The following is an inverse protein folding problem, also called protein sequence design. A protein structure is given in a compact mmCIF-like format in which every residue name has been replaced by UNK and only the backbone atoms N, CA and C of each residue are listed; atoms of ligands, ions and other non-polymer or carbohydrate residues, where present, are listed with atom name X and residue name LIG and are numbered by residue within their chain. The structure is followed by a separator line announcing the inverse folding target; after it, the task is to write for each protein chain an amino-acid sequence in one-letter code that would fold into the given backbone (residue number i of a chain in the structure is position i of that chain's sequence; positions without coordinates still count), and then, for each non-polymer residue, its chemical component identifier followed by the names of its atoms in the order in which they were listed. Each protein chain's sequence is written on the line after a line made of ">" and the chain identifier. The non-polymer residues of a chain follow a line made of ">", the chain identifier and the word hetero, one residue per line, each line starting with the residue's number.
data_IF_405343399549
#
_entry.id   IF_405343399549
#
_cell.length_a   1.000
_cell.length_b   1.000
_cell.length_c   1.000
_cell.angle_alpha   90.00
_cell.angle_beta   90.00
_cell.angle_gamma   90.00
#
_symmetry.space_group_name_H-M   'P 1'
#
loop_
_entity.id
_entity.type
_entity.pdbx_description
1 polymer ?
2 non-polymer ?
3 non-polymer ?
4 water ?
#
# COMPACT_ATOMS: atom_id res chain seq x y z
N UNK A 18 3.29 19.08 27.94
CA UNK A 18 3.64 18.11 26.85
C UNK A 18 3.98 18.83 25.55
N UNK A 19 5.03 18.34 24.88
CA UNK A 19 5.48 18.93 23.62
C UNK A 19 5.14 17.96 22.48
N UNK A 20 4.45 18.49 21.46
CA UNK A 20 4.11 17.73 20.26
C UNK A 20 5.33 17.66 19.33
N UNK A 21 5.51 16.51 18.68
CA UNK A 21 6.50 16.39 17.63
C UNK A 21 5.91 15.56 16.51
N UNK A 22 6.38 15.80 15.30
CA UNK A 22 5.92 15.05 14.14
C UNK A 22 7.12 14.28 13.62
N UNK A 23 6.96 12.98 13.44
CA UNK A 23 8.03 12.13 12.95
C UNK A 23 7.77 11.75 11.50
N UNK A 24 8.84 11.68 10.71
CA UNK A 24 8.78 11.22 9.33
C UNK A 24 9.84 10.15 9.12
N UNK A 25 9.43 9.02 8.56
CA UNK A 25 10.38 8.00 8.09
C UNK A 25 10.19 7.79 6.58
N UNK A 26 11.30 7.84 5.85
CA UNK A 26 11.27 7.67 4.41
C UNK A 26 12.61 7.13 3.96
N UNK A 27 12.61 6.36 2.88
CA UNK A 27 13.79 5.63 2.46
C UNK A 27 13.57 4.98 1.12
N UNK A 28 14.63 4.90 0.29
CA UNK A 28 14.57 3.99 -0.86
C UNK A 28 14.24 2.53 -0.49
N UNK A 29 14.43 2.16 0.79
CA UNK A 29 14.13 0.80 1.27
C UNK A 29 12.63 0.51 1.45
N UNK A 30 11.80 1.54 1.60
CA UNK A 30 10.36 1.35 1.76
C UNK A 30 9.76 1.30 0.37
N UNK A 31 10.04 0.21 -0.32
CA UNK A 31 9.75 0.07 -1.72
C UNK A 31 9.01 -1.22 -1.98
N UNK A 32 8.13 -1.20 -2.96
CA UNK A 32 7.63 -2.43 -3.54
C UNK A 32 7.60 -2.26 -5.04
N UNK A 33 8.34 -3.15 -5.70
CA UNK A 33 8.51 -3.10 -7.13
C UNK A 33 7.48 -4.06 -7.74
N UNK A 34 6.40 -3.48 -8.26
CA UNK A 34 5.23 -4.24 -8.66
C UNK A 34 4.79 -3.94 -10.10
N UNK A 35 4.06 -4.89 -10.68
CA UNK A 35 3.39 -4.70 -11.95
C UNK A 35 1.93 -4.36 -11.63
N UNK A 36 1.29 -3.65 -12.53
CA UNK A 36 -0.16 -3.35 -12.39
C UNK A 36 -0.68 -2.82 -13.72
N UNK A 37 -1.97 -2.61 -13.81
CA UNK A 37 -2.49 -1.80 -14.87
C UNK A 37 -3.74 -1.14 -14.36
N UNK A 38 -3.98 0.07 -14.84
CA UNK A 38 -5.17 0.86 -14.48
C UNK A 38 -6.33 0.47 -15.38
N UNK A 39 -7.50 0.28 -14.79
CA UNK A 39 -8.70 0.03 -15.56
C UNK A 39 -9.83 0.67 -14.77
N UNK A 40 -10.62 1.47 -15.48
CA UNK A 40 -11.87 2.00 -14.97
C UNK A 40 -12.82 2.14 -16.17
N UNK A 41 -14.07 2.56 -15.93
CA UNK A 41 -15.07 2.54 -17.00
C UNK A 41 -14.63 3.34 -18.22
N UNK A 42 -14.60 2.69 -19.38
CA UNK A 42 -14.17 3.32 -20.63
C UNK A 42 -12.67 3.49 -20.79
N UNK A 43 -11.86 2.86 -19.93
CA UNK A 43 -10.40 2.98 -20.04
C UNK A 43 -9.63 1.77 -19.46
N UNK A 44 -8.53 1.42 -20.13
CA UNK A 44 -7.65 0.32 -19.73
C UNK A 44 -6.21 0.63 -20.14
N UNK A 45 -5.28 0.66 -19.18
CA UNK A 45 -3.86 0.88 -19.50
C UNK A 45 -3.23 -0.46 -19.83
N UNK A 46 -2.16 -0.42 -20.60
CA UNK A 46 -1.36 -1.61 -20.83
C UNK A 46 -0.66 -2.02 -19.51
N UNK A 47 -0.27 -3.29 -19.45
CA UNK A 47 0.50 -3.81 -18.34
C UNK A 47 1.86 -3.14 -18.24
N UNK A 48 2.23 -2.75 -17.02
CA UNK A 48 3.50 -2.08 -16.77
C UNK A 48 3.81 -2.24 -15.30
N UNK A 49 4.68 -1.39 -14.76
CA UNK A 49 5.09 -1.51 -13.37
C UNK A 49 5.77 -0.27 -12.85
N UNK A 50 6.06 -0.29 -11.55
CA UNK A 50 6.66 0.83 -10.82
C UNK A 50 7.47 0.37 -9.63
N UNK A 51 8.44 1.20 -9.25
CA UNK A 51 9.08 1.14 -7.95
C UNK A 51 8.27 2.05 -7.06
N UNK A 52 7.28 1.50 -6.38
CA UNK A 52 6.46 2.32 -5.48
C UNK A 52 7.30 2.61 -4.26
N UNK A 53 7.11 3.79 -3.69
CA UNK A 53 7.80 4.16 -2.47
C UNK A 53 6.81 4.70 -1.41
N UNK A 54 7.03 4.32 -0.15
CA UNK A 54 6.11 4.65 0.94
C UNK A 54 6.84 5.43 2.00
N UNK A 55 6.28 6.57 2.41
CA UNK A 55 6.73 7.27 3.60
C UNK A 55 5.61 7.32 4.64
N UNK A 56 6.03 7.39 5.91
CA UNK A 56 5.11 7.46 7.03
C UNK A 56 5.43 8.66 7.91
N UNK A 57 4.39 9.42 8.23
CA UNK A 57 4.47 10.59 9.09
C UNK A 57 3.48 10.40 10.21
N UNK A 58 3.86 10.75 11.43
CA UNK A 58 2.96 10.66 12.57
C UNK A 58 3.18 11.80 13.57
N UNK A 59 2.23 11.97 14.49
CA UNK A 59 2.31 13.01 15.51
C UNK A 59 1.94 12.46 16.87
N UNK A 60 2.76 12.78 17.88
CA UNK A 60 2.45 12.50 19.29
C UNK A 60 3.25 13.39 20.22
N UNK A 61 3.23 13.09 21.52
CA UNK A 61 4.06 13.81 22.48
C UNK A 61 5.38 13.09 22.70
N UNK A 62 6.41 13.88 22.98
CA UNK A 62 7.71 13.34 23.32
C UNK A 62 7.57 12.64 24.66
N UNK A 63 7.95 11.35 24.70
CA UNK A 63 7.85 10.54 25.91
C UNK A 63 9.09 10.64 26.81
N UNK A 64 8.96 10.09 28.02
CA UNK A 64 10.00 10.19 29.05
C UNK A 64 11.33 9.59 28.61
N UNK A 65 11.27 8.69 27.62
CA UNK A 65 12.50 8.13 27.02
C UNK A 65 13.12 9.01 25.92
N UNK A 66 12.46 10.13 25.58
CA UNK A 66 12.98 11.10 24.60
C UNK A 66 12.54 10.91 23.16
N UNK A 67 11.74 9.88 22.92
CA UNK A 67 11.15 9.60 21.60
C UNK A 67 9.62 9.79 21.62
N UNK A 68 9.00 10.19 20.51
CA UNK A 68 7.54 10.01 20.35
C UNK A 68 7.28 8.50 20.20
N UNK A 69 8.03 7.88 19.30
CA UNK A 69 8.10 6.41 19.14
C UNK A 69 9.44 6.11 18.45
N UNK A 70 10.03 4.96 18.76
CA UNK A 70 11.36 4.61 18.19
C UNK A 70 11.32 4.45 16.64
N UNK A 71 12.14 5.25 15.94
CA UNK A 71 12.27 5.16 14.48
C UNK A 71 12.42 3.71 13.98
N UNK A 72 13.22 2.93 14.71
CA UNK A 72 13.51 1.53 14.32
C UNK A 72 12.25 0.67 14.11
N UNK A 73 11.25 0.88 14.97
CA UNK A 73 9.98 0.17 14.89
C UNK A 73 9.21 0.60 13.64
N UNK A 74 9.18 1.92 13.38
CA UNK A 74 8.50 2.45 12.19
C UNK A 74 9.13 1.91 10.92
N UNK A 75 10.47 1.94 10.86
CA UNK A 75 11.21 1.36 9.74
C UNK A 75 10.93 -0.13 9.57
N UNK A 76 10.88 -0.87 10.68
CA UNK A 76 10.61 -2.32 10.66
C UNK A 76 9.24 -2.67 10.06
N UNK A 77 8.21 -1.92 10.45
CA UNK A 77 6.84 -2.23 10.04
C UNK A 77 6.51 -1.71 8.64
N UNK A 78 7.05 -0.55 8.26
CA UNK A 78 6.93 -0.06 6.87
C UNK A 78 7.59 -1.09 5.93
N UNK A 79 8.78 -1.53 6.31
CA UNK A 79 9.49 -2.57 5.55
C UNK A 79 8.62 -3.82 5.39
N UNK A 80 7.97 -4.25 6.46
CA UNK A 80 7.18 -5.49 6.45
C UNK A 80 5.98 -5.41 5.51
N UNK A 81 5.23 -4.32 5.57
CA UNK A 81 4.09 -4.09 4.67
C UNK A 81 4.55 -4.03 3.22
N UNK A 82 5.60 -3.25 2.96
CA UNK A 82 6.18 -3.13 1.63
C UNK A 82 6.59 -4.50 1.08
N UNK A 83 7.23 -5.33 1.92
CA UNK A 83 7.73 -6.63 1.50
C UNK A 83 6.62 -7.59 1.06
N UNK A 84 5.41 -7.46 1.63
CA UNK A 84 4.26 -8.29 1.21
C UNK A 84 3.80 -7.98 -0.22
N UNK A 85 3.91 -6.72 -0.62
CA UNK A 85 3.48 -6.29 -1.94
C UNK A 85 4.59 -6.47 -2.99
N UNK A 86 5.84 -6.25 -2.57
CA UNK A 86 7.00 -6.26 -3.46
C UNK A 86 7.12 -7.53 -4.32
N UNK A 87 7.55 -7.33 -5.57
CA UNK A 87 7.74 -8.39 -6.57
C UNK A 87 6.47 -9.20 -6.92
N UNK A 88 5.32 -8.50 -6.98
CA UNK A 88 4.04 -9.10 -7.36
C UNK A 88 3.27 -8.19 -8.30
N UNK A 89 2.32 -8.80 -9.02
CA UNK A 89 1.29 -8.07 -9.76
C UNK A 89 0.19 -7.71 -8.78
N UNK A 90 -0.19 -6.44 -8.74
CA UNK A 90 -1.17 -5.96 -7.78
C UNK A 90 -2.54 -6.11 -8.37
N UNK A 91 -3.37 -6.92 -7.72
CA UNK A 91 -4.65 -7.30 -8.27
C UNK A 91 -5.76 -6.79 -7.40
N UNK A 92 -6.55 -5.85 -7.91
CA UNK A 92 -7.65 -5.30 -7.13
C UNK A 92 -8.82 -6.27 -7.00
N UNK A 93 -9.27 -6.50 -5.77
CA UNK A 93 -10.30 -7.48 -5.47
C UNK A 93 -11.68 -7.02 -5.84
N UNK A 94 -11.89 -5.71 -5.85
CA UNK A 94 -13.25 -5.18 -5.87
C UNK A 94 -13.55 -4.33 -7.11
N UNK A 95 -12.76 -4.51 -8.15
CA UNK A 95 -12.96 -3.73 -9.38
C UNK A 95 -14.28 -4.08 -10.05
N UNK A 96 -15.02 -3.05 -10.47
CA UNK A 96 -16.25 -3.22 -11.24
C UNK A 96 -16.05 -3.37 -12.75
N UNK A 97 -14.79 -3.37 -13.23
CA UNK A 97 -14.55 -3.44 -14.67
C UNK A 97 -13.60 -4.57 -15.05
N UNK A 98 -13.24 -5.42 -14.09
CA UNK A 98 -12.43 -6.62 -14.35
C UNK A 98 -13.25 -7.86 -14.01
N UNK A 99 -13.13 -8.85 -14.87
CA UNK A 99 -13.64 -10.19 -14.64
C UNK A 99 -12.43 -11.03 -14.27
N UNK A 100 -12.36 -11.40 -12.99
CA UNK A 100 -11.24 -12.18 -12.46
C UNK A 100 -11.66 -13.63 -12.24
N UNK A 101 -11.02 -14.53 -13.00
CA UNK A 101 -11.36 -15.96 -13.01
C UNK A 101 -10.21 -16.75 -12.42
N UNK A 102 -10.54 -17.82 -11.69
CA UNK A 102 -9.54 -18.77 -11.21
C UNK A 102 -9.45 -19.91 -12.20
N UNK A 103 -8.29 -20.07 -12.85
CA UNK A 103 -8.08 -21.11 -13.83
C UNK A 103 -6.85 -21.89 -13.41
N UNK A 104 -7.04 -23.14 -12.99
CA UNK A 104 -5.97 -23.97 -12.44
C UNK A 104 -5.22 -23.20 -11.34
N UNK A 105 -3.94 -22.92 -11.52
CA UNK A 105 -3.20 -22.17 -10.51
C UNK A 105 -2.92 -20.73 -10.93
N UNK A 106 -3.72 -20.22 -11.86
CA UNK A 106 -3.60 -18.84 -12.34
C UNK A 106 -4.89 -18.04 -12.06
N UNK A 107 -4.74 -16.73 -12.08
CA UNK A 107 -5.86 -15.77 -12.25
C UNK A 107 -5.86 -15.35 -13.70
N UNK A 108 -7.02 -15.49 -14.33
CA UNK A 108 -7.27 -14.99 -15.66
C UNK A 108 -8.12 -13.75 -15.53
N UNK A 109 -7.63 -12.66 -16.10
CA UNK A 109 -8.32 -11.37 -16.03
C UNK A 109 -8.78 -10.93 -17.41
N UNK A 110 -10.07 -10.66 -17.51
CA UNK A 110 -10.69 -10.16 -18.74
C UNK A 110 -11.22 -8.76 -18.56
N UNK A 111 -10.83 -7.87 -19.48
CA UNK A 111 -11.22 -6.46 -19.40
C UNK A 111 -12.47 -6.16 -20.24
N UNK A 112 -13.01 -4.95 -20.10
CA UNK A 112 -14.24 -4.55 -20.82
C UNK A 112 -14.05 -4.51 -22.34
N UNK A 113 -12.82 -4.28 -22.80
CA UNK A 113 -12.49 -4.32 -24.25
C UNK A 113 -12.13 -5.74 -24.72
N UNK A 114 -12.35 -6.72 -23.84
CA UNK A 114 -12.12 -8.16 -24.07
C UNK A 114 -10.65 -8.59 -24.07
N UNK A 115 -9.75 -7.66 -23.72
CA UNK A 115 -8.35 -7.99 -23.43
C UNK A 115 -8.26 -9.01 -22.31
N UNK A 116 -7.30 -9.92 -22.45
CA UNK A 116 -7.20 -11.04 -21.55
C UNK A 116 -5.78 -11.18 -21.05
N UNK A 117 -5.65 -11.42 -19.76
CA UNK A 117 -4.36 -11.62 -19.09
C UNK A 117 -4.45 -12.89 -18.25
N UNK A 118 -3.32 -13.54 -18.06
CA UNK A 118 -3.29 -14.64 -17.11
C UNK A 118 -1.95 -14.69 -16.39
N UNK A 119 -2.01 -14.76 -15.07
CA UNK A 119 -0.82 -14.81 -14.19
C UNK A 119 -0.95 -15.95 -13.18
N UNK A 120 0.17 -16.57 -12.79
CA UNK A 120 0.12 -17.46 -11.65
C UNK A 120 -0.44 -16.73 -10.42
N UNK A 121 -1.33 -17.38 -9.69
CA UNK A 121 -1.93 -16.75 -8.52
C UNK A 121 -0.83 -16.27 -7.54
N UNK A 122 0.24 -17.08 -7.40
CA UNK A 122 1.35 -16.76 -6.50
C UNK A 122 2.15 -15.52 -6.92
N UNK A 123 2.05 -15.15 -8.21
CA UNK A 123 2.68 -13.91 -8.71
C UNK A 123 1.84 -12.68 -8.37
N UNK A 124 0.63 -12.88 -7.85
CA UNK A 124 -0.33 -11.79 -7.61
C UNK A 124 -0.56 -11.57 -6.12
N UNK A 125 -0.81 -10.32 -5.77
CA UNK A 125 -1.26 -10.00 -4.42
C UNK A 125 -2.65 -9.41 -4.57
N UNK A 126 -3.61 -10.08 -3.97
CA UNK A 126 -4.99 -9.63 -4.04
C UNK A 126 -5.22 -8.65 -2.91
N UNK A 127 -5.61 -7.43 -3.26
CA UNK A 127 -5.74 -6.35 -2.31
C UNK A 127 -7.19 -5.91 -2.32
N UNK A 128 -7.77 -5.62 -1.14
CA UNK A 128 -9.17 -5.18 -1.07
C UNK A 128 -9.39 -3.74 -1.52
N UNK A 129 -9.08 -3.46 -2.78
CA UNK A 129 -9.29 -2.16 -3.41
C UNK A 129 -10.02 -2.34 -4.74
N UNK A 130 -10.52 -1.24 -5.29
CA UNK A 130 -11.23 -1.23 -6.58
C UNK A 130 -10.33 -0.93 -7.78
N UNK A 131 -9.28 -0.13 -7.55
CA UNK A 131 -8.36 0.31 -8.59
C UNK A 131 -6.96 0.25 -8.03
N UNK A 132 -5.98 -0.20 -8.80
CA UNK A 132 -4.59 -0.15 -8.37
C UNK A 132 -4.01 1.27 -8.56
N UNK A 133 -4.75 2.29 -8.13
CA UNK A 133 -4.27 3.65 -8.11
C UNK A 133 -3.45 3.93 -6.85
N UNK A 134 -2.62 4.95 -6.94
CA UNK A 134 -1.80 5.40 -5.84
C UNK A 134 -2.62 5.78 -4.61
N UNK A 135 -3.74 6.45 -4.85
CA UNK A 135 -4.66 6.83 -3.77
C UNK A 135 -5.20 5.62 -2.97
N UNK A 136 -5.68 4.62 -3.69
CA UNK A 136 -6.32 3.46 -3.06
C UNK A 136 -5.29 2.53 -2.45
N UNK A 137 -4.13 2.42 -3.09
CA UNK A 137 -3.02 1.70 -2.51
C UNK A 137 -2.60 2.36 -1.19
N UNK A 138 -2.55 3.71 -1.17
CA UNK A 138 -2.22 4.47 0.05
C UNK A 138 -3.17 4.22 1.20
N UNK A 139 -4.47 4.26 0.94
CA UNK A 139 -5.47 3.95 1.98
C UNK A 139 -5.27 2.52 2.53
N UNK A 140 -5.07 1.55 1.65
CA UNK A 140 -4.79 0.17 2.06
C UNK A 140 -3.53 0.07 2.94
N UNK A 141 -2.43 0.70 2.52
CA UNK A 141 -1.18 0.66 3.28
C UNK A 141 -1.31 1.37 4.62
N UNK A 142 -2.03 2.50 4.67
CA UNK A 142 -2.29 3.19 5.93
C UNK A 142 -2.97 2.24 6.92
N UNK A 143 -4.04 1.58 6.48
CA UNK A 143 -4.75 0.61 7.34
C UNK A 143 -3.84 -0.56 7.76
N UNK A 144 -3.07 -1.11 6.84
CA UNK A 144 -2.14 -2.19 7.19
C UNK A 144 -1.05 -1.76 8.17
N UNK A 145 -0.50 -0.56 7.97
CA UNK A 145 0.54 -0.03 8.88
C UNK A 145 0.03 0.16 10.30
N UNK A 146 -1.19 0.65 10.44
CA UNK A 146 -1.80 0.80 11.74
C UNK A 146 -1.99 -0.55 12.44
N UNK A 147 -2.35 -1.58 11.69
CA UNK A 147 -2.45 -2.96 12.23
C UNK A 147 -1.09 -3.57 12.61
N UNK A 148 -0.08 -3.38 11.74
CA UNK A 148 1.26 -3.95 11.96
C UNK A 148 1.99 -3.31 13.16
N UNK A 149 1.93 -1.98 13.27
CA UNK A 149 2.53 -1.28 14.41
C UNK A 149 1.69 -1.53 15.67
N UNK A 150 0.38 -1.65 15.47
CA UNK A 150 -0.63 -1.99 16.50
C UNK A 150 -1.23 -0.72 17.11
N UNK A 151 -2.55 -0.59 16.99
CA UNK A 151 -3.23 0.64 17.39
C UNK A 151 -3.12 0.92 18.89
N UNK A 152 -3.32 -0.10 19.74
CA UNK A 152 -3.08 0.09 21.16
C UNK A 152 -1.64 0.52 21.50
N UNK A 153 -0.65 -0.07 20.84
CA UNK A 153 0.76 0.33 21.07
C UNK A 153 0.98 1.79 20.67
N UNK A 154 0.43 2.19 19.52
CA UNK A 154 0.47 3.59 19.09
C UNK A 154 -0.11 4.51 20.17
N UNK A 155 -1.24 4.12 20.74
CA UNK A 155 -1.87 4.96 21.76
C UNK A 155 -1.09 5.03 23.08
N UNK A 156 -0.34 3.98 23.43
CA UNK A 156 0.52 4.02 24.62
C UNK A 156 1.68 5.02 24.43
N UNK A 157 2.09 5.22 23.17
CA UNK A 157 3.14 6.20 22.84
C UNK A 157 2.58 7.62 22.61
N UNK A 158 1.24 7.76 22.72
CA UNK A 158 0.49 9.03 22.57
C UNK A 158 0.29 9.50 21.12
N UNK A 159 0.58 8.64 20.15
CA UNK A 159 0.40 8.99 18.75
C UNK A 159 -1.09 9.24 18.48
N UNK A 160 -1.43 10.39 17.87
CA UNK A 160 -2.84 10.72 17.52
C UNK A 160 -3.11 10.98 16.01
N UNK A 161 -2.09 10.76 15.17
CA UNK A 161 -2.18 11.07 13.73
C UNK A 161 -1.20 10.16 12.99
N UNK A 162 -1.70 9.51 11.94
CA UNK A 162 -0.90 8.64 11.09
C UNK A 162 -1.21 9.02 9.64
N UNK A 163 -0.15 9.13 8.83
CA UNK A 163 -0.29 9.61 7.48
C UNK A 163 0.70 8.88 6.58
N UNK A 164 0.19 8.39 5.46
CA UNK A 164 0.98 7.63 4.52
C UNK A 164 1.03 8.36 3.18
N UNK A 165 2.24 8.47 2.61
CA UNK A 165 2.43 8.95 1.27
C UNK A 165 2.96 7.81 0.42
N UNK A 166 2.31 7.56 -0.72
CA UNK A 166 2.77 6.57 -1.66
C UNK A 166 3.12 7.28 -2.97
N UNK A 167 4.30 6.99 -3.50
CA UNK A 167 4.69 7.50 -4.83
C UNK A 167 4.77 6.36 -5.85
N UNK A 168 4.11 6.57 -7.00
CA UNK A 168 4.24 5.67 -8.15
C UNK A 168 5.60 5.83 -8.83
N UNK A 169 6.06 7.08 -8.86
CA UNK A 169 7.38 7.44 -9.40
C UNK A 169 7.82 8.70 -8.61
N UNK A 170 9.07 9.14 -8.78
CA UNK A 170 9.48 10.33 -7.99
C UNK A 170 8.55 11.55 -8.17
N UNK A 171 7.86 11.65 -9.31
CA UNK A 171 7.09 12.86 -9.67
C UNK A 171 5.57 12.86 -9.37
N UNK A 172 5.04 11.78 -8.80
CA UNK A 172 3.59 11.72 -8.51
C UNK A 172 3.31 10.90 -7.26
N UNK A 173 2.65 11.55 -6.29
CA UNK A 173 2.42 10.99 -4.96
C UNK A 173 0.98 11.23 -4.49
N UNK A 174 0.47 10.31 -3.69
CA UNK A 174 -0.82 10.48 -3.00
C UNK A 174 -0.60 10.30 -1.50
N UNK A 175 -1.27 11.14 -0.71
CA UNK A 175 -1.11 11.15 0.74
C UNK A 175 -2.49 11.04 1.41
N UNK A 176 -2.62 10.08 2.33
CA UNK A 176 -3.85 9.88 3.09
C UNK A 176 -3.54 9.82 4.57
N UNK A 177 -4.50 10.18 5.43
CA UNK A 177 -4.27 10.17 6.88
C UNK A 177 -5.47 9.65 7.65
N UNK A 178 -5.23 9.31 8.91
CA UNK A 178 -6.30 9.01 9.86
C UNK A 178 -5.98 9.58 11.23
N UNK A 179 -6.96 10.24 11.84
CA UNK A 179 -6.87 10.72 13.21
C UNK A 179 -7.23 9.57 14.16
N UNK A 180 -6.30 9.19 15.05
CA UNK A 180 -6.50 8.03 15.93
C UNK A 180 -6.52 8.42 17.42
#
# INVERSE_FOLDING_TARGET
>A
MAHHHHHHMNPHPVEPRDQIAELLVESPLFSFNCAHFIAFKGFRATLHGHNYNVSLRLRGNIQGDGYVIDFSILKEKVRKVCKQLDHHFILPMYSDVLNIQEVNDNFKITCEDNSEYSFPKRDCVQIPIKHSSTEEIGLYILNQLIEEIDLPFLKTRSVNYMEVTVSESPSQKATVHRNI
#
